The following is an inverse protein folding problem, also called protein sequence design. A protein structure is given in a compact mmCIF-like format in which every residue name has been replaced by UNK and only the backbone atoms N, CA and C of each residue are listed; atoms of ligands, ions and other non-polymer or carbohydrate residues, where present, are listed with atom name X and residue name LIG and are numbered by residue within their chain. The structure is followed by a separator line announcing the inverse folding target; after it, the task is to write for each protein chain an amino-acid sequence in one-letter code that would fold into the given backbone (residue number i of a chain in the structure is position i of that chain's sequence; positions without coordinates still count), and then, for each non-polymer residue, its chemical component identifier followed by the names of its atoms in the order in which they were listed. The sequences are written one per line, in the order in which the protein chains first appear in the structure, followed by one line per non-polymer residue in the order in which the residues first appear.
data_IF_846946140777
#
_entry.id   IF_846946140777
#
_cell.length_a   1.000
_cell.length_b   1.000
_cell.length_c   1.000
_cell.angle_alpha   90.00
_cell.angle_beta   90.00
_cell.angle_gamma   90.00
#
_symmetry.space_group_name_H-M   'P 1'
#
loop_
_entity.id
_entity.type
_entity.pdbx_description
1 polymer ?
#
# COMPACT_ATOMS: atom_id res chain seq x y z
N UNK A 1 1.22 5.24 10.96
CA UNK A 1 -0.37 4.64 11.03
C UNK A 1 -0.20 5.28 12.53
N UNK A 2 -1.39 6.23 12.45
CA UNK A 2 -2.47 6.86 13.74
C UNK A 2 -2.75 5.32 14.45
N UNK A 3 -2.47 5.82 16.12
CA UNK A 3 -2.97 5.04 17.20
C UNK A 3 -4.39 4.77 16.54
N UNK A 4 -4.57 3.08 16.79
CA UNK A 4 -5.60 2.18 16.85
C UNK A 4 -5.90 2.13 15.29
N UNK A 5 -5.29 2.89 14.23
CA UNK A 5 -5.37 2.87 12.98
C UNK A 5 -5.37 1.09 12.12
N UNK A 6 -5.80 0.82 11.05
CA UNK A 6 -5.77 -0.55 10.46
C UNK A 6 -4.48 -0.26 9.62
N UNK A 7 -3.69 -1.21 9.34
CA UNK A 7 -2.40 -0.89 8.18
C UNK A 7 -3.36 -0.79 7.07
N UNK A 8 -4.05 -1.30 6.71
CA UNK A 8 -5.21 -1.37 5.50
C UNK A 8 -5.48 0.44 5.23
N UNK A 9 -6.29 0.85 5.98
CA UNK A 9 -7.06 2.38 6.28
C UNK A 9 -5.53 3.28 6.40
N UNK A 10 -4.39 2.86 6.60
CA UNK A 10 -3.50 3.56 7.17
C UNK A 10 -2.94 4.14 5.99
N UNK A 11 -2.64 2.80 5.00
CA UNK A 11 -1.90 2.40 3.35
C UNK A 11 -3.08 3.14 2.50
N UNK A 12 -4.56 3.26 2.40
CA UNK A 12 -5.36 3.99 1.73
C UNK A 12 -5.31 6.04 1.89
N UNK A 13 -5.01 5.91 3.25
CA UNK A 13 -5.23 7.51 4.05
C UNK A 13 -3.49 8.08 3.06
N UNK A 14 -2.39 7.63 3.78
CA UNK A 14 -1.55 7.71 3.42
C UNK A 14 -1.50 8.45 1.79
N UNK A 15 -1.79 7.48 1.25
CA UNK A 15 -1.56 7.42 -0.30
C UNK A 15 -1.59 8.93 -1.33
N UNK A 16 -2.97 8.98 -0.29
CA UNK A 16 -4.57 10.16 -0.48
C UNK A 16 -3.83 10.97 -0.38
N UNK A 17 -3.26 11.60 0.91
CA UNK A 17 -2.67 12.86 1.50
C UNK A 17 -1.12 12.52 0.61
N UNK A 18 -0.19 12.28 0.14
CA UNK A 18 1.07 12.01 -0.10
C UNK A 18 0.91 11.83 -1.65
N UNK A 19 0.23 11.21 -2.38
CA UNK A 19 -0.01 11.40 -4.04
C UNK A 19 -0.95 11.42 -4.16
N UNK A 20 -2.26 11.54 -3.73
CA UNK A 20 -3.40 12.43 -4.37
C UNK A 20 -4.35 11.04 -5.11
N UNK A 21 -3.72 10.17 -4.92
CA UNK A 21 -4.97 9.05 -5.89
C UNK A 21 -6.02 8.42 -4.81
N UNK A 22 -6.44 7.52 -5.59
CA UNK A 22 -7.54 6.74 -4.92
C UNK A 22 -7.42 5.29 -5.54
N UNK A 23 -8.36 4.70 -5.25
CA UNK A 23 -8.27 2.92 -5.93
C UNK A 23 -9.21 2.20 -4.72
N UNK A 24 -8.59 1.12 -6.06
CA UNK A 24 -9.16 -0.45 -5.44
C UNK A 24 -7.89 -1.20 -4.59
N UNK A 25 -8.15 -1.21 -3.00
CA UNK A 25 -7.21 -1.96 -2.27
C UNK A 25 -7.15 -3.33 -2.77
N UNK A 26 -5.85 -3.64 -3.18
CA UNK A 26 -5.39 -5.14 -3.21
C UNK A 26 -4.81 -5.91 -2.44
N UNK A 27 -4.35 -7.19 -2.60
CA UNK A 27 -3.18 -7.60 -1.45
C UNK A 27 -2.03 -7.05 -0.99
N UNK A 28 -2.16 -7.39 0.37
CA UNK A 28 -1.08 -6.87 0.96
C UNK A 28 0.46 -8.18 0.41
N UNK A 29 1.46 -7.13 -0.36
CA UNK A 29 2.86 -7.50 -0.60
C UNK A 29 4.08 -7.78 0.36
N UNK A 30 3.46 -7.44 1.17
CA UNK A 30 4.68 -7.77 2.72
C UNK A 30 4.82 -6.47 3.42
N UNK A 31 5.20 -7.00 4.81
CA UNK A 31 5.75 -6.06 6.10
C UNK A 31 7.16 -5.84 6.05
N UNK A 32 7.80 -4.68 6.12
CA UNK A 32 9.04 -4.64 5.46
C UNK A 32 9.33 -3.72 6.56
N UNK A 33 10.75 -3.79 7.13
CA UNK A 33 11.38 -2.97 8.42
C UNK A 33 12.30 -2.62 7.38
N UNK A 34 12.61 -1.09 8.05
CA UNK A 34 13.65 -0.48 7.99
C UNK A 34 14.21 -0.58 9.32
N UNK A 35 15.80 -1.33 9.41
CA UNK A 35 16.37 -0.94 11.01
C UNK A 35 16.79 0.34 11.41
N UNK A 36 17.39 0.72 10.54
CA UNK A 36 18.37 1.68 10.14
C UNK A 36 17.18 3.10 10.72
N UNK A 37 15.91 3.09 10.05
CA UNK A 37 14.75 3.99 10.93
C UNK A 37 13.97 3.32 11.63
N UNK A 38 14.23 2.32 12.24
CA UNK A 38 13.17 1.77 13.14
C UNK A 38 11.74 1.92 12.88
N UNK A 39 11.73 1.66 11.74
CA UNK A 39 10.11 1.52 10.95
C UNK A 39 10.18 0.24 10.66
N UNK A 40 8.75 0.03 10.61
CA UNK A 40 8.27 -0.79 9.68
C UNK A 40 6.65 -0.78 8.87
N UNK A 41 6.83 -1.18 7.83
CA UNK A 41 5.82 -0.35 6.57
C UNK A 41 5.27 -1.59 6.25
N UNK A 42 3.59 -1.54 6.25
CA UNK A 42 2.66 -2.34 5.76
C UNK A 42 2.57 -2.35 4.33
N UNK A 43 2.99 -2.89 3.02
CA UNK A 43 2.99 -2.72 1.67
C UNK A 43 1.51 -3.27 0.93
N UNK A 44 0.87 -2.75 0.48
CA UNK A 44 -0.61 -2.69 -0.36
C UNK A 44 -0.39 -2.44 -2.08
N UNK A 45 -0.68 -3.36 -2.61
CA UNK A 45 -0.86 -3.17 -3.75
C UNK A 45 -2.46 -2.08 -4.14
N UNK A 46 -2.65 -1.17 -4.73
CA UNK A 46 -3.15 0.16 -4.89
C UNK A 46 -3.63 0.09 -6.66
N UNK A 47 -5.00 -0.62 -7.39
CA UNK A 47 -4.87 -0.46 -7.99
C UNK A 47 -5.80 0.95 -8.28
N UNK A 48 -5.09 1.99 -8.95
CA UNK A 48 -5.52 3.63 -8.75
C UNK A 48 -6.94 3.48 -10.41
N UNK A 49 -7.85 4.42 -9.36
CA UNK A 49 -9.07 4.62 -10.13
C UNK A 49 -9.21 5.59 -10.31
N UNK A 50 -8.53 6.71 -9.20
CA UNK A 50 -9.10 8.35 -9.17
C UNK A 50 -7.62 8.85 -9.14
N UNK A 51 -7.57 9.79 -9.76
CA UNK A 51 -6.13 11.03 -9.71
C UNK A 51 -6.83 12.20 -9.50
N UNK A 52 -6.40 12.84 -8.38
CA UNK A 52 -6.69 14.49 -7.95
C UNK A 52 -5.82 14.97 -8.71
N UNK A 53 -5.96 16.20 -9.23
CA UNK A 53 -5.13 17.39 -9.37
C UNK A 53 -4.36 17.69 -8.17
N UNK A 54 -5.59 18.22 -7.17
CA UNK A 54 -4.96 19.22 -5.68
C UNK A 54 -4.76 17.88 -4.89
N UNK A 55 -3.89 17.62 -4.01
CA UNK A 55 -3.83 16.56 -2.70
C UNK A 55 -2.89 17.54 -2.27
N UNK A 56 -2.87 16.67 -0.37
CA UNK A 56 -2.48 17.21 0.68
C UNK A 56 -1.19 18.08 0.54
N UNK A 57 -0.32 16.32 0.62
CA UNK A 57 1.37 17.20 0.04
C UNK A 57 1.59 17.99 -1.04
N UNK A 58 1.21 17.96 -2.18
CA UNK A 58 1.59 19.21 -3.25
C UNK A 58 1.20 20.32 -2.93
N UNK A 59 0.03 20.61 -2.03
CA UNK A 59 -0.86 21.67 -1.58
C UNK A 59 0.37 22.58 -0.46
N UNK A 60 0.71 21.64 0.59
CA UNK A 60 1.06 22.13 1.72
C UNK A 60 2.82 22.20 1.75
N UNK A 61 3.10 21.19 0.84
CA UNK A 61 5.33 21.26 1.31
C UNK A 61 5.18 20.64 -0.92
N UNK A 62 4.50 21.17 -1.28
CA UNK A 62 5.04 21.21 -3.13
C UNK A 62 5.75 19.28 -3.48
N UNK A 63 5.23 18.53 -2.57
CA UNK A 63 5.48 17.24 -2.81
C UNK A 63 5.10 17.01 -5.01
N UNK A 64 6.11 16.14 -5.26
CA UNK A 64 5.52 15.54 -6.63
C UNK A 64 5.61 14.34 -6.97
N UNK A 65 4.54 14.43 -7.76
CA UNK A 65 4.23 12.45 -8.58
C UNK A 65 5.09 12.50 -9.75
N UNK A 66 5.45 10.98 -10.11
CA UNK A 66 5.29 10.13 -11.22
C UNK A 66 5.23 9.21 -11.49
N UNK A 67 4.97 8.82 -13.04
CA UNK A 67 4.20 6.91 -13.10
C UNK A 67 5.95 6.74 -13.94
N UNK A 68 5.82 5.32 -12.76
CA UNK A 68 7.54 5.13 -13.43
C UNK A 68 6.83 3.46 -14.03
N UNK A 69 7.65 3.01 -15.14
CA UNK A 69 8.32 1.40 -15.33
C UNK A 69 8.51 0.78 -14.13
N UNK A 70 8.29 -0.44 -13.30
CA UNK A 70 8.85 -1.15 -12.56
C UNK A 70 10.78 -1.26 -12.16
N UNK A 71 11.08 -1.43 -14.14
CA UNK A 71 12.44 -1.30 -13.69
C UNK A 71 12.70 -0.05 -13.59
N UNK A 72 12.58 0.98 -13.72
CA UNK A 72 13.25 2.62 -13.91
C UNK A 72 13.00 3.06 -12.25
N UNK A 73 11.64 2.62 -11.53
CA UNK A 73 10.92 2.89 -10.06
C UNK A 73 12.24 2.02 -9.63
N UNK A 74 12.37 1.22 -9.49
CA UNK A 74 13.85 0.05 -8.83
C UNK A 74 14.93 1.18 -8.67
N UNK A 75 15.38 1.26 -9.96
CA UNK A 75 16.80 2.22 -10.33
C UNK A 75 16.99 3.44 -9.34
N UNK A 76 15.50 4.25 -9.84
CA UNK A 76 15.91 5.52 -8.67
C UNK A 76 15.52 5.24 -7.38
N UNK A 77 14.68 4.15 -6.91
CA UNK A 77 15.05 4.14 -5.38
C UNK A 77 16.39 3.45 -4.61
N UNK A 78 16.80 2.83 -6.00
CA UNK A 78 18.36 1.90 -5.00
C UNK A 78 18.99 2.75 -4.35
N UNK A 79 18.84 4.23 -4.63
CA UNK A 79 20.55 5.10 -3.93
C UNK A 79 19.64 5.55 -2.67
N UNK A 80 18.57 5.82 -2.44
CA UNK A 80 18.62 6.39 -0.88
C UNK A 80 17.03 5.86 -0.39
N UNK A 81 16.54 4.89 -1.23
CA UNK A 81 15.38 4.26 -0.73
C UNK A 81 15.26 2.61 -1.33
N UNK A 82 16.65 2.09 -0.69
CA UNK A 82 17.10 0.78 -0.95
C UNK A 82 15.78 0.32 -0.31
N UNK A 83 14.74 -0.18 0.72
CA UNK A 83 14.13 -0.98 1.34
C UNK A 83 12.86 -0.82 0.39
N UNK A 84 12.30 0.61 0.53
CA UNK A 84 11.53 0.66 -1.13
C UNK A 84 11.52 -0.11 -2.35
N UNK A 85 12.94 0.12 -2.94
CA UNK A 85 13.37 -0.85 -4.14
C UNK A 85 12.84 -2.34 -4.24
N UNK A 86 12.84 -3.33 -3.04
CA UNK A 86 12.95 -4.22 -2.30
C UNK A 86 11.64 -4.98 -2.70
N UNK A 87 10.60 -3.65 -2.34
CA UNK A 87 9.36 -4.10 -2.49
C UNK A 87 8.92 -4.45 -4.08
N UNK A 88 8.99 -3.77 -4.60
CA UNK A 88 9.09 -4.74 -6.36
C UNK A 88 9.33 -6.30 -6.61
N UNK A 89 10.66 -6.53 -5.62
CA UNK A 89 11.02 -7.84 -5.76
C UNK A 89 10.33 -8.81 -5.03
N UNK A 90 9.38 -8.13 -4.04
CA UNK A 90 8.34 -9.18 -3.08
C UNK A 90 7.09 -9.20 -4.17
N UNK A 91 6.90 -8.05 -4.75
CA UNK A 91 5.73 -7.87 -5.86
C UNK A 91 5.84 -9.19 -7.11
N UNK A 92 7.13 -9.16 -7.35
CA UNK A 92 7.17 -10.10 -8.72
C UNK A 92 6.96 -11.35 -8.31
N UNK A 93 7.86 -11.88 -7.13
CA UNK A 93 7.89 -12.91 -6.49
C UNK A 93 6.21 -13.39 -6.02
N UNK A 94 5.36 -12.86 -5.64
CA UNK A 94 3.74 -12.71 -5.52
C UNK A 94 3.14 -13.21 -6.65
N UNK A 95 3.55 -12.52 -8.00
CA UNK A 95 3.06 -13.15 -8.88
C UNK A 95 3.44 -14.79 -9.69
N UNK A 96 4.76 -14.72 -9.46
CA UNK A 96 5.01 -16.28 -9.68
C UNK A 96 4.34 -17.12 -9.25
N UNK A 97 4.00 -17.07 -7.70
CA UNK A 97 4.04 -18.17 -7.06
C UNK A 97 1.77 -18.30 -6.97
N UNK A 98 1.25 -17.46 -7.82
CA UNK A 98 -0.36 -17.72 -8.46
C UNK A 98 -0.91 -18.57 -9.25
N UNK A 99 0.61 -19.41 -9.46
CA UNK A 99 0.22 -20.81 -10.36
C UNK A 99 -0.44 -21.84 -9.54
N UNK A 100 -1.30 -21.44 -8.94
CA UNK A 100 -2.29 -22.72 -8.48
C UNK A 100 -2.84 -22.74 -7.41
N UNK A 101 -3.31 -22.19 -6.33
CA UNK A 101 -4.16 -22.35 -5.35
C UNK A 101 -5.27 -21.34 -5.24
N UNK A 102 -6.15 -21.61 -4.92
CA UNK A 102 -7.39 -20.63 -4.82
C UNK A 102 -7.43 -19.55 -3.21
N UNK A 103 -7.59 -18.81 -2.91
CA UNK A 103 -7.37 -17.77 -1.73
C UNK A 103 -8.93 -18.30 -1.21
N UNK A 104 -9.37 -18.61 -0.59
CA UNK A 104 -10.35 -18.53 0.21
C UNK A 104 -10.92 -16.72 0.59
N UNK A 105 -11.45 -16.17 -0.28
CA UNK A 105 -12.63 -15.26 0.39
C UNK A 105 -13.03 -15.34 1.58
N UNK A 106 -12.80 -14.75 2.57
CA UNK A 106 -13.32 -14.93 3.84
C UNK A 106 -14.88 -13.76 3.98
N UNK A 107 -15.70 -14.64 3.75
CA UNK A 107 -17.41 -13.51 3.60
C UNK A 107 -17.53 -13.14 5.02
N UNK A 108 -17.20 -11.72 5.22
CA UNK A 108 -17.48 -11.51 6.49
C UNK A 108 -19.21 -11.80 6.75
N UNK A 109 -19.31 -12.30 7.62
CA UNK A 109 -20.74 -12.88 8.58
C UNK A 109 -20.93 -11.75 9.37
N UNK A 110 -22.03 -10.84 8.72
CA UNK A 110 -22.91 -10.27 9.91
C UNK A 110 -23.28 -10.96 11.05
N UNK A 111 -23.32 -10.71 11.73
CA UNK A 111 -23.64 -11.35 13.31
C UNK A 111 -24.45 -10.06 13.76
N UNK A 112 -25.79 -10.56 13.48
CA UNK A 112 -26.97 -10.01 13.88
C UNK A 112 -26.96 -9.44 15.36
N UNK A 113 -27.07 -8.71 16.40
CA UNK A 113 -27.53 -8.19 17.04
C UNK A 113 -28.90 -8.73 17.60
N UNK A 114 -29.32 -9.63 18.68
CA UNK A 114 -30.37 -9.72 18.68
C UNK A 114 -30.40 -9.90 20.63
N UNK A 115 -31.27 -9.30 21.28
CA UNK A 115 -31.10 -8.98 23.14
C UNK A 115 -31.28 -10.55 23.52
N UNK A 116 -31.23 -10.40 24.74
CA UNK A 116 -31.27 -11.29 25.99
C UNK A 116 -30.38 -10.78 27.26
N UNK A 117 -30.51 -10.35 27.74
CA UNK A 117 -31.53 -9.94 28.99
C UNK A 117 -31.81 -8.87 29.85
#
# INVERSE_FOLDING_TARGET
MEPEEEPNMAAVREVCEEAGVKGTLGRLVGIFENRDRKHRTYVYVLIVTEVLEDWEDSVNIGRKREWFKIEDAIKVLQYHKPVQASYFETLRQGCLANNGTPVMTTTYSESSMSDIR
#
